data_IF_284006524199
#
_entry.id   IF_284006524199
#
_cell.length_a   1.000
_cell.length_b   1.000
_cell.length_c   1.000
_cell.angle_alpha   90.00
_cell.angle_beta   90.00
_cell.angle_gamma   90.00
#
_symmetry.space_group_name_H-M   'P 1'
#
loop_
_entity.id
_entity.type
_entity.pdbx_description
1 polymer ?
#
# COMPACT_ATOMS: atom_id res chain seq x y z
N UNK A 1 -4.09 -18.26 -6.77
CA UNK A 1 -4.05 -17.29 -5.98
C UNK A 1 -3.41 -15.74 -6.59
N UNK A 2 -3.53 -14.73 -6.50
CA UNK A 2 -3.08 -13.07 -6.86
C UNK A 2 -2.03 -13.70 -6.01
N UNK A 3 -0.75 -12.61 -6.55
CA UNK A 3 0.99 -12.75 -6.00
C UNK A 3 0.45 -11.48 -4.89
N UNK A 4 -0.49 -10.89 -4.62
CA UNK A 4 -0.99 -9.62 -3.93
C UNK A 4 -1.08 -10.25 -2.14
N UNK A 5 -1.75 -11.36 -2.26
CA UNK A 5 -1.66 -12.20 -0.88
C UNK A 5 -0.74 -11.71 -0.04
N UNK A 6 0.43 -11.95 -0.73
CA UNK A 6 1.73 -11.89 0.51
C UNK A 6 2.25 -10.23 0.53
N UNK A 7 1.11 -9.67 0.36
CA UNK A 7 1.59 -7.90 0.84
C UNK A 7 1.80 -8.04 1.99
N UNK A 8 2.50 -7.48 2.62
CA UNK A 8 3.14 -6.80 4.26
C UNK A 8 3.16 -5.40 4.11
N UNK A 9 3.01 -4.45 5.36
CA UNK A 9 3.52 -3.49 5.87
C UNK A 9 5.29 -3.24 5.30
N UNK A 10 5.87 -2.14 5.09
CA UNK A 10 7.10 -2.54 5.05
C UNK A 10 7.42 -0.90 5.73
N UNK A 11 7.05 0.26 5.60
CA UNK A 11 7.62 1.15 6.18
C UNK A 11 6.07 2.71 6.27
N UNK A 12 6.35 3.56 6.98
CA UNK A 12 5.79 4.56 6.75
C UNK A 12 6.34 5.71 6.25
N UNK A 13 6.48 7.02 5.54
CA UNK A 13 7.35 7.77 5.28
C UNK A 13 6.26 9.29 5.83
N UNK A 14 6.40 10.16 6.64
CA UNK A 14 5.60 11.31 6.30
C UNK A 14 6.51 12.53 5.54
N UNK A 15 7.45 12.06 5.15
CA UNK A 15 8.29 13.58 4.75
C UNK A 15 9.29 12.02 3.87
N UNK A 16 9.25 13.14 2.35
CA UNK A 16 9.86 12.54 1.29
C UNK A 16 11.85 11.93 1.65
N UNK A 17 12.33 12.88 2.64
CA UNK A 17 13.58 12.29 3.06
C UNK A 17 13.37 10.81 4.10
N UNK A 18 12.16 10.68 3.89
CA UNK A 18 11.96 9.31 4.48
C UNK A 18 11.51 8.14 4.12
N UNK A 19 11.56 8.13 2.44
CA UNK A 19 11.07 7.15 1.45
C UNK A 19 12.42 5.98 1.61
N UNK A 20 12.40 5.06 1.40
CA UNK A 20 13.25 4.17 0.72
C UNK A 20 13.84 4.53 -0.08
N UNK A 21 15.05 3.78 -0.29
CA UNK A 21 15.88 4.55 -1.38
C UNK A 21 15.33 3.53 -2.46
N UNK A 22 15.30 4.06 -4.10
CA UNK A 22 14.65 3.63 -4.88
C UNK A 22 14.96 2.32 -5.50
N UNK A 23 13.61 1.33 -5.91
CA UNK A 23 13.52 -0.16 -6.01
C UNK A 23 13.08 -0.25 -6.70
N UNK A 24 12.43 -1.69 -7.19
CA UNK A 24 12.19 -1.74 -8.34
C UNK A 24 10.49 -1.24 -8.34
N UNK A 25 9.49 -1.65 -9.77
CA UNK A 25 8.34 -0.24 -10.03
C UNK A 25 7.93 -0.71 -8.70
N UNK A 26 6.91 0.45 -8.67
CA UNK A 26 5.96 0.47 -7.38
C UNK A 26 4.65 1.71 -8.35
N UNK A 27 3.72 0.99 -7.50
CA UNK A 27 1.90 1.77 -7.46
C UNK A 27 1.65 2.48 -6.64
N UNK A 28 1.14 3.30 -6.90
CA UNK A 28 0.37 4.52 -5.74
C UNK A 28 -0.97 4.26 -6.12
N UNK A 29 -1.30 4.77 -4.61
CA UNK A 29 -2.84 5.01 -4.73
C UNK A 29 -3.48 5.96 -3.79
N UNK A 30 -3.85 6.80 -4.84
CA UNK A 30 -4.04 7.92 -4.23
C UNK A 30 -6.06 8.67 -4.62
N UNK A 31 -5.90 9.67 -3.78
CA UNK A 31 -7.31 9.82 -3.83
C UNK A 31 -8.04 10.70 -2.29
N UNK A 32 -9.36 11.26 -2.22
CA UNK A 32 -10.12 11.94 -1.59
C UNK A 32 -10.16 11.14 0.15
N UNK A 33 -9.68 11.85 0.78
CA UNK A 33 -10.38 10.95 2.50
C UNK A 33 -11.11 10.00 2.22
N UNK A 34 -11.03 9.03 2.91
CA UNK A 34 -12.60 8.16 3.17
C UNK A 34 -13.24 7.80 1.27
N UNK A 35 -12.45 7.99 0.70
CA UNK A 35 -12.66 7.04 -1.01
C UNK A 35 -12.39 6.09 -0.95
N UNK A 36 -11.87 5.58 -0.07
CA UNK A 36 -11.71 3.36 0.26
C UNK A 36 -10.71 2.83 -0.46
N UNK A 37 -9.47 3.62 0.08
CA UNK A 37 -8.18 3.38 -0.55
C UNK A 37 -7.76 2.20 -0.11
N UNK A 38 -7.65 2.14 1.42
CA UNK A 38 -7.25 1.29 2.53
C UNK A 38 -8.18 -0.29 2.44
N UNK A 39 -9.70 0.00 1.80
CA UNK A 39 -10.54 -0.84 1.40
C UNK A 39 -10.32 -1.86 0.63
N UNK A 40 -9.97 -1.12 -0.60
CA UNK A 40 -9.16 -1.57 -2.19
C UNK A 40 -7.82 -2.34 -1.74
N UNK A 41 -7.02 -2.08 -1.04
CA UNK A 41 -5.80 -2.30 -0.83
C UNK A 41 -5.76 -3.76 0.02
N UNK A 42 -6.90 -3.67 0.96
CA UNK A 42 -7.69 -4.89 1.89
C UNK A 42 -7.74 -5.71 0.93
N UNK A 43 -8.95 -5.29 -0.01
CA UNK A 43 -9.66 -6.40 -0.79
C UNK A 43 -8.52 -7.32 -1.69
N UNK A 44 -7.70 -6.34 -2.96
CA UNK A 44 -6.64 -6.63 -3.27
C UNK A 44 -6.03 -7.89 -3.16
N UNK A 45 -5.38 -7.39 -1.71
CA UNK A 45 -4.47 -8.15 -0.91
C UNK A 45 -5.01 -9.68 -0.07
N UNK A 46 -6.26 -9.72 -0.46
CA UNK A 46 -7.21 -10.29 0.25
C UNK A 46 -6.50 -10.52 1.91
N UNK A 47 -6.65 -9.51 2.63
CA UNK A 47 -6.67 -9.30 4.14
C UNK A 47 -7.26 -7.98 4.80
N UNK A 48 -7.27 -8.07 6.10
CA UNK A 48 -8.34 -8.03 6.77
C UNK A 48 -7.76 -6.04 6.86
N UNK A 49 -6.06 -6.05 7.45
CA UNK A 49 -5.34 -4.85 8.15
C UNK A 49 -4.14 -4.70 7.84
N UNK A 50 -4.45 -4.61 6.65
CA UNK A 50 -3.05 -4.78 6.01
C UNK A 50 -2.71 -2.79 5.65
N UNK A 51 -4.03 -2.31 5.42
CA UNK A 51 -3.74 -0.84 5.47
C UNK A 51 -5.06 0.02 6.05
#
# INVERSE_FOLDING_TARGET
>A
MSILHRAQFTISAAQLDQLPPPGPPEVCFVGRSNAGKSSAINILANQKRLA
#
